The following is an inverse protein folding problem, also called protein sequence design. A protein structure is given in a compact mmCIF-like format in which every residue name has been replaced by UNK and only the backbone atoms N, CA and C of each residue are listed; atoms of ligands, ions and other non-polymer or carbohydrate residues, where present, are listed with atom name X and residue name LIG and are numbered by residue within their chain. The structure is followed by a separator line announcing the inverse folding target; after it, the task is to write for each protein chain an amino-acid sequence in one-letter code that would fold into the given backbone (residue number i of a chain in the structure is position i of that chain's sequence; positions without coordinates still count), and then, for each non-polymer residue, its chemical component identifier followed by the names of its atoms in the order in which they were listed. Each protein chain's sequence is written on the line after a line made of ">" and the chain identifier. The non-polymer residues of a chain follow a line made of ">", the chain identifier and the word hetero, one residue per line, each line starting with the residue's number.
data_IF_215637094770
#
_entry.id   IF_215637094770
#
_cell.length_a   1.000
_cell.length_b   1.000
_cell.length_c   1.000
_cell.angle_alpha   90.00
_cell.angle_beta   90.00
_cell.angle_gamma   90.00
#
_symmetry.space_group_name_H-M   'P 1'
#
loop_
_entity.id
_entity.type
_entity.pdbx_description
1 polymer ?
#
# COMPACT_ATOMS: atom_id res chain seq x y z
N UNK A 1 -5.20 33.83 2.53
CA UNK A 1 -5.30 32.63 1.39
C UNK A 1 -6.16 33.34 0.47
N UNK A 2 -5.87 32.80 -0.82
CA UNK A 2 -6.80 33.04 -2.27
C UNK A 2 -7.84 31.78 -1.96
N UNK A 3 -8.57 31.71 -2.36
CA UNK A 3 -9.87 31.12 -2.58
C UNK A 3 -9.49 29.52 -2.76
N UNK A 4 -9.90 28.49 -2.73
CA UNK A 4 -9.33 27.26 -3.12
C UNK A 4 -9.74 26.58 -4.63
N UNK A 5 -8.38 26.62 -5.30
CA UNK A 5 -8.81 25.94 -6.93
C UNK A 5 -8.54 24.54 -6.58
N UNK A 6 -9.02 23.90 -8.06
CA UNK A 6 -9.15 22.33 -8.59
C UNK A 6 -7.38 22.20 -8.75
N UNK A 7 -6.70 23.09 -8.55
CA UNK A 7 -5.20 22.61 -9.17
C UNK A 7 -4.53 22.87 -8.00
N UNK A 8 -4.45 23.19 -6.63
CA UNK A 8 -4.37 23.01 -5.79
C UNK A 8 -4.74 21.63 -4.84
N UNK A 9 -5.43 20.88 -5.45
CA UNK A 9 -5.88 19.57 -4.86
C UNK A 9 -5.14 18.18 -6.38
N UNK A 10 -4.84 18.70 -7.35
CA UNK A 10 -4.30 18.33 -8.28
C UNK A 10 -2.77 18.25 -8.02
N UNK A 11 -1.78 17.74 -7.15
CA UNK A 11 -0.92 17.96 -6.89
C UNK A 11 0.05 15.81 -6.88
N UNK A 12 0.89 15.97 -7.11
CA UNK A 12 1.57 14.79 -7.49
C UNK A 12 1.89 13.98 -5.69
N UNK A 13 1.83 13.06 -5.47
CA UNK A 13 1.83 12.60 -3.99
C UNK A 13 3.21 12.40 -3.48
N UNK A 14 4.22 13.15 -4.03
CA UNK A 14 5.71 13.26 -3.49
C UNK A 14 5.41 15.28 -3.00
N UNK A 15 4.51 15.64 -3.17
CA UNK A 15 4.57 16.92 -2.93
C UNK A 15 3.91 16.97 -0.97
N UNK A 16 2.90 15.94 -0.68
CA UNK A 16 3.05 15.53 1.03
C UNK A 16 3.59 15.94 1.85
N UNK A 17 3.36 16.36 2.84
CA UNK A 17 4.42 17.44 4.08
C UNK A 17 4.01 16.28 4.96
N UNK A 18 3.03 15.51 5.07
CA UNK A 18 2.57 14.27 5.84
C UNK A 18 1.49 13.76 5.36
N UNK A 19 1.22 12.32 6.28
CA UNK A 19 0.28 11.27 5.59
C UNK A 19 -0.26 10.60 7.00
N UNK A 20 -0.99 9.85 6.97
CA UNK A 20 -1.56 9.07 8.24
C UNK A 20 -2.94 8.12 7.55
N UNK A 21 -3.08 7.26 8.47
CA UNK A 21 -4.73 6.56 8.81
C UNK A 21 -4.47 6.05 10.09
N UNK A 22 -6.07 6.12 10.48
CA UNK A 22 -6.66 5.40 11.21
C UNK A 22 -6.91 3.62 11.11
N UNK A 23 -6.43 2.66 11.68
CA UNK A 23 -7.11 1.49 11.83
C UNK A 23 -7.91 1.03 13.20
N UNK A 24 -9.78 1.37 12.68
CA UNK A 24 -10.05 0.42 13.60
C UNK A 24 -10.18 -1.05 13.99
N UNK A 25 -8.72 -2.00 14.03
CA UNK A 25 -8.80 -3.23 14.06
C UNK A 25 -9.51 -4.23 15.45
N UNK A 26 -8.71 -4.70 16.40
CA UNK A 26 -9.01 -5.35 17.73
C UNK A 26 -8.32 -4.52 18.58
N UNK A 27 -7.34 -3.79 17.92
CA UNK A 27 -7.43 -1.90 18.78
C UNK A 27 -7.30 -0.46 17.94
N UNK A 28 -7.54 0.25 18.25
CA UNK A 28 -7.53 1.78 17.55
C UNK A 28 -6.32 2.07 17.40
N UNK A 29 -5.85 2.22 15.87
CA UNK A 29 -3.85 2.73 15.65
C UNK A 29 -3.86 4.19 14.85
N UNK A 30 -3.36 4.65 15.42
CA UNK A 30 -3.27 6.22 13.82
C UNK A 30 -1.92 5.88 13.70
N UNK A 31 -1.65 6.09 12.54
CA UNK A 31 -0.53 5.74 11.66
C UNK A 31 0.03 7.05 11.07
N UNK A 32 1.18 7.72 11.55
CA UNK A 32 1.11 8.98 10.87
C UNK A 32 2.94 9.23 10.38
N UNK A 33 2.78 9.52 9.20
CA UNK A 33 4.37 9.84 8.66
C UNK A 33 4.94 11.36 8.11
N UNK A 34 5.87 11.79 8.53
CA UNK A 34 6.25 13.38 7.79
C UNK A 34 7.79 12.53 6.93
N UNK A 35 8.48 13.58 6.61
CA UNK A 35 9.95 13.45 5.98
C UNK A 35 10.67 13.09 6.90
N UNK A 36 10.07 12.99 8.15
CA UNK A 36 11.28 12.87 9.26
C UNK A 36 11.37 10.69 9.74
N UNK A 37 9.91 10.38 9.27
CA UNK A 37 9.62 8.74 9.59
C UNK A 37 7.96 8.82 9.64
N UNK A 38 8.02 7.45 10.30
CA UNK A 38 6.48 7.12 10.58
C UNK A 38 6.74 6.64 11.88
N UNK A 39 5.35 6.86 12.22
CA UNK A 39 4.83 6.25 13.94
C UNK A 39 3.40 5.60 14.22
N UNK A 40 3.30 5.07 15.10
CA UNK A 40 2.15 4.42 15.26
C UNK A 40 2.02 4.69 16.94
N UNK A 41 0.46 5.11 16.79
CA UNK A 41 0.11 5.56 18.44
C UNK A 41 -1.47 4.95 18.43
N UNK A 42 -1.72 4.18 19.81
CA UNK A 42 -2.32 3.19 20.52
C UNK A 42 -3.30 3.96 20.98
N UNK A 43 -4.72 4.11 20.24
CA UNK A 43 -6.19 4.47 21.78
C UNK A 43 -5.79 3.74 22.36
N UNK A 44 -5.57 4.59 23.87
CA UNK A 44 -6.26 4.30 24.83
C UNK A 44 -7.76 4.67 25.08
N UNK A 45 -8.70 3.77 25.52
CA UNK A 45 -10.18 4.26 25.61
C UNK A 45 -10.49 4.81 26.63
N UNK A 46 -9.49 4.34 27.89
CA UNK A 46 -10.14 4.60 29.41
C UNK A 46 -9.80 6.15 29.34
N UNK A 47 -8.77 6.87 28.42
CA UNK A 47 -8.22 8.20 28.91
C UNK A 47 -8.84 8.81 27.78
N UNK A 48 -8.78 8.28 26.53
CA UNK A 48 -9.47 8.83 25.46
C UNK A 48 -7.86 9.48 24.39
N UNK A 49 -6.69 8.75 24.59
CA UNK A 49 -5.68 9.39 24.05
C UNK A 49 -4.87 8.82 22.99
N UNK A 50 -4.19 8.96 22.15
CA UNK A 50 -4.19 8.16 21.78
C UNK A 50 -2.15 8.01 21.93
N UNK A 51 -1.37 6.96 22.56
CA UNK A 51 -0.20 6.79 22.99
C UNK A 51 0.88 6.58 22.02
N UNK A 52 2.26 6.80 21.76
CA UNK A 52 3.28 6.43 21.05
C UNK A 52 3.50 4.92 21.48
N UNK A 53 3.19 3.91 20.84
CA UNK A 53 3.29 2.70 20.88
C UNK A 53 4.39 2.00 19.86
N UNK A 54 4.28 3.00 18.50
CA UNK A 54 5.35 2.01 17.53
C UNK A 54 5.97 3.03 17.18
N UNK A 55 6.92 3.11 17.47
CA UNK A 55 8.20 4.19 17.38
C UNK A 55 8.94 3.87 16.01
N UNK A 56 9.25 4.54 15.20
CA UNK A 56 10.07 4.54 14.05
C UNK A 56 10.10 3.07 13.39
N UNK A 57 8.39 3.47 12.51
CA UNK A 57 8.13 2.19 11.98
C UNK A 57 8.84 1.91 10.47
N UNK A 58 9.71 0.27 10.49
CA UNK A 58 10.07 0.45 9.34
C UNK A 58 9.48 -0.45 8.52
N UNK A 59 8.96 -0.50 7.69
CA UNK A 59 8.73 -1.95 6.33
C UNK A 59 9.73 -2.77 6.56
N UNK A 60 9.79 -3.95 6.36
CA UNK A 60 10.52 -4.96 6.60
C UNK A 60 11.08 -4.48 4.73
N UNK A 61 12.19 -5.52 4.77
CA UNK A 61 12.67 -5.33 3.24
C UNK A 61 11.99 -6.42 2.70
N UNK A 62 11.74 -7.53 3.26
CA UNK A 62 10.86 -8.96 2.41
C UNK A 62 10.06 -9.36 3.34
N UNK A 63 8.73 -9.80 2.90
CA UNK A 63 7.84 -10.75 3.95
C UNK A 63 7.50 -12.35 2.97
N UNK A 64 6.51 -12.98 3.82
CA UNK A 64 6.18 -14.63 3.03
C UNK A 64 4.43 -14.20 3.26
N UNK A 65 3.80 -12.56 3.26
CA UNK A 65 2.78 -12.42 2.53
C UNK A 65 2.28 -11.70 1.56
N UNK A 66 1.62 -11.98 1.05
CA UNK A 66 0.64 -11.40 -0.50
C UNK A 66 -0.79 -11.26 -0.30
N UNK A 67 -1.03 -10.54 -0.83
CA UNK A 67 -2.26 -9.73 -0.14
C UNK A 67 -3.35 -9.36 -1.46
N UNK A 68 -4.10 -10.23 -2.83
CA UNK A 68 -4.54 -9.47 -3.04
C UNK A 68 -6.07 -10.86 -3.63
N UNK A 69 -7.15 -9.96 -3.99
CA UNK A 69 -8.48 -10.48 -4.46
C UNK A 69 -8.15 -11.78 -5.72
N UNK A 70 -8.19 -12.95 -4.75
CA UNK A 70 -8.30 -14.01 -6.13
C UNK A 70 -9.41 -14.39 -6.58
N UNK A 71 -10.77 -14.03 -6.31
CA UNK A 71 -11.49 -13.70 -6.60
C UNK A 71 -11.94 -12.76 -8.42
N UNK A 72 -10.80 -12.31 -8.75
CA UNK A 72 -10.70 -11.76 -9.87
C UNK A 72 -9.67 -12.48 -10.52
N UNK A 73 -9.04 -13.01 -10.41
CA UNK A 73 -7.50 -13.77 -10.68
C UNK A 73 -7.29 -13.88 -12.36
N UNK A 74 -8.85 -14.01 -13.30
CA UNK A 74 -8.77 -14.93 -14.58
C UNK A 74 -9.14 -13.06 -15.12
N UNK A 75 -9.41 -12.17 -14.63
CA UNK A 75 -9.26 -10.61 -14.96
C UNK A 75 -8.20 -9.71 -14.94
N UNK A 76 -6.93 -10.82 -14.50
CA UNK A 76 -6.01 -9.96 -14.15
C UNK A 76 -4.53 -10.03 -15.32
N UNK A 77 -4.16 -8.85 -16.01
CA UNK A 77 -2.77 -9.31 -16.41
C UNK A 77 -2.06 -10.31 -16.55
N UNK A 78 -1.47 -11.00 -17.61
CA UNK A 78 -0.63 -12.36 -17.54
C UNK A 78 0.44 -11.99 -16.47
N UNK A 79 1.29 -11.09 -16.14
CA UNK A 79 2.30 -10.78 -15.61
C UNK A 79 1.92 -10.67 -13.86
N UNK A 80 0.54 -10.52 -13.93
CA UNK A 80 0.36 -10.60 -12.16
C UNK A 80 -0.16 -12.12 -11.78
N UNK A 81 -0.92 -12.74 -12.57
CA UNK A 81 -1.54 -14.29 -13.07
C UNK A 81 0.06 -15.02 -12.17
N UNK A 82 0.96 -14.20 -13.07
CA UNK A 82 2.14 -15.55 -13.03
C UNK A 82 2.90 -15.12 -11.47
N UNK A 83 3.17 -13.95 -11.46
CA UNK A 83 3.51 -13.69 -9.77
C UNK A 83 2.63 -14.31 -8.45
N UNK A 84 1.25 -14.35 -8.95
CA UNK A 84 0.51 -14.58 -7.86
C UNK A 84 1.18 -16.19 -7.87
N UNK A 85 1.02 -17.38 -9.16
CA UNK A 85 1.57 -18.47 -9.36
C UNK A 85 2.86 -18.67 -8.74
N UNK A 86 3.86 -17.71 -8.54
CA UNK A 86 5.15 -17.78 -8.12
C UNK A 86 5.09 -17.74 -6.74
N UNK A 87 3.86 -16.88 -6.21
CA UNK A 87 3.91 -16.73 -4.70
C UNK A 87 3.54 -18.01 -4.40
N UNK A 88 2.61 -18.47 -4.58
CA UNK A 88 1.76 -19.95 -4.93
C UNK A 88 3.07 -21.30 -4.57
N UNK A 89 3.91 -21.58 -5.70
CA UNK A 89 4.80 -22.50 -5.47
C UNK A 89 6.17 -21.64 -4.48
N UNK A 90 6.02 -21.13 -4.00
CA UNK A 90 7.34 -20.85 -2.76
C UNK A 90 6.68 -22.02 -1.59
N UNK A 91 7.95 -22.52 -1.45
CA UNK A 91 8.19 -23.56 -0.43
C UNK A 91 9.14 -23.58 0.42
N UNK A 92 9.63 -24.09 1.56
CA UNK A 92 10.77 -24.51 2.47
C UNK A 92 12.06 -24.24 1.34
N UNK A 93 12.29 -25.01 0.30
CA UNK A 93 13.35 -24.51 -0.63
C UNK A 93 13.97 -23.13 -1.37
N UNK A 94 12.81 -22.73 -1.17
CA UNK A 94 12.60 -21.60 -2.06
C UNK A 94 12.35 -20.33 -1.39
N UNK A 95 12.22 -20.02 0.30
CA UNK A 95 11.98 -18.70 0.65
C UNK A 95 10.57 -18.78 1.54
N UNK A 96 9.73 -19.80 0.67
CA UNK A 96 8.53 -19.73 1.18
C UNK A 96 8.07 -20.69 2.35
N UNK A 97 6.63 -21.40 2.87
CA UNK A 97 5.54 -21.05 1.98
C UNK A 97 4.88 -19.49 2.16
N UNK A 98 5.11 -19.18 0.99
CA UNK A 98 4.12 -17.57 1.08
C UNK A 98 2.67 -17.97 1.33
N UNK A 99 1.99 -17.04 2.45
CA UNK A 99 0.91 -17.32 2.53
C UNK A 99 0.07 -16.26 2.33
N UNK A 100 -1.24 -16.61 1.45
CA UNK A 100 -1.96 -15.43 1.07
C UNK A 100 -2.72 -14.87 2.26
N UNK A 101 -2.80 -13.32 2.55
CA UNK A 101 -3.87 -12.76 3.06
C UNK A 101 -4.65 -11.70 2.64
N UNK A 102 -6.06 -11.40 2.20
CA UNK A 102 -6.46 -10.58 2.04
C UNK A 102 -7.89 -9.90 2.49
N UNK A 103 -8.05 -9.12 3.52
CA UNK A 103 -8.90 -9.15 4.63
C UNK A 103 -9.96 -8.35 3.52
N UNK A 104 -9.97 -7.51 2.54
CA UNK A 104 -10.80 -6.59 1.83
C UNK A 104 -11.22 -5.23 2.38
N UNK A 105 -9.97 -5.11 3.50
CA UNK A 105 -9.67 -3.61 3.38
C UNK A 105 -8.48 -3.08 3.43
N UNK A 106 -8.68 -2.27 2.72
CA UNK A 106 -7.30 -1.53 1.98
C UNK A 106 -6.07 -1.42 3.26
N UNK A 107 -6.69 -0.37 4.14
CA UNK A 107 -6.22 -0.28 5.30
C UNK A 107 -5.56 -0.99 6.22
N UNK A 108 -6.36 -2.30 6.57
CA UNK A 108 -5.90 -3.39 7.25
C UNK A 108 -4.86 -4.43 6.70
N UNK A 109 -4.97 -4.30 5.15
CA UNK A 109 -3.82 -5.10 4.25
C UNK A 109 -2.73 -5.01 4.43
N UNK A 110 -2.55 -3.53 3.82
CA UNK A 110 -1.46 -2.51 3.94
C UNK A 110 -0.92 -2.14 5.33
N UNK A 111 -1.49 -1.55 6.75
CA UNK A 111 -0.99 -1.76 8.29
C UNK A 111 -0.51 -3.34 8.52
N UNK A 112 -0.89 -4.35 8.32
CA UNK A 112 -0.38 -5.57 8.30
C UNK A 112 1.23 -5.53 7.78
N UNK A 113 1.00 -5.53 6.53
CA UNK A 113 2.29 -5.64 5.40
C UNK A 113 3.08 -4.79 5.80
N UNK A 114 3.07 -3.46 6.52
CA UNK A 114 4.02 -2.64 6.60
C UNK A 114 4.32 -2.73 8.53
N UNK A 115 3.92 -3.65 9.08
CA UNK A 115 4.57 -3.88 10.07
C UNK A 115 5.44 -5.60 9.69
N UNK A 116 4.33 -6.44 9.22
CA UNK A 116 5.14 -7.63 9.53
C UNK A 116 5.88 -8.20 8.00
N UNK A 117 6.03 -7.23 7.16
CA UNK A 117 6.25 -7.58 5.91
C UNK A 117 5.54 -8.27 5.24
N UNK A 118 5.47 -8.65 3.62
CA UNK A 118 4.80 -8.80 2.63
C UNK A 118 4.16 -7.66 1.43
N UNK A 119 3.49 -7.75 0.53
CA UNK A 119 2.98 -7.14 -0.39
C UNK A 119 1.61 -6.77 -0.50
N UNK A 120 0.91 -6.32 -0.99
CA UNK A 120 -0.28 -5.59 -1.23
C UNK A 120 -0.60 -5.88 -2.77
N UNK A 121 -1.34 -6.09 -3.44
CA UNK A 121 -1.99 -6.10 -4.71
C UNK A 121 -2.99 -5.34 -4.96
N UNK A 122 -3.51 -4.66 -5.61
CA UNK A 122 -4.68 -4.06 -6.45
C UNK A 122 -4.33 -4.26 -8.07
N UNK A 123 -4.54 -4.25 -8.75
CA UNK A 123 -4.11 -4.77 -9.71
C UNK A 123 -5.71 -3.98 -10.58
N UNK A 124 -5.18 -3.44 -11.67
CA UNK A 124 -6.46 -3.49 -12.55
C UNK A 124 -6.83 -4.63 -12.81
N UNK A 125 -8.32 -4.54 -13.72
CA UNK A 125 -8.75 -5.96 -14.59
C UNK A 125 -9.58 -5.55 -15.56
N UNK A 126 -9.95 -6.61 -16.51
CA UNK A 126 -10.06 -6.31 -17.40
C UNK A 126 -11.81 -5.75 -17.65
N UNK A 127 -12.62 -5.31 -16.99
CA UNK A 127 -13.56 -4.38 -16.63
C UNK A 127 -12.97 -2.79 -16.02
N UNK A 128 -11.76 -2.76 -15.35
CA UNK A 128 -11.64 -1.62 -14.72
C UNK A 128 -9.93 -1.44 -14.83
N UNK A 129 -9.31 -1.69 -15.71
CA UNK A 129 -7.83 -1.38 -16.37
C UNK A 129 -7.41 -0.29 -15.46
N UNK A 130 -7.78 0.48 -15.39
CA UNK A 130 -7.39 1.99 -14.23
C UNK A 130 -7.61 1.41 -12.88
N UNK A 131 -7.91 0.27 -12.79
CA UNK A 131 -8.21 -0.17 -11.20
C UNK A 131 -9.08 0.57 -10.06
N UNK A 132 -9.20 0.36 -8.99
CA UNK A 132 -10.41 0.43 -8.21
C UNK A 132 -9.62 1.79 -6.97
N UNK A 133 -8.98 1.97 -6.54
CA UNK A 133 -8.51 2.95 -5.97
C UNK A 133 -7.81 4.04 -6.48
N UNK A 134 -8.44 5.09 -5.77
CA UNK A 134 -8.29 6.26 -5.98
C UNK A 134 -6.93 6.95 -5.55
N UNK A 135 -6.19 7.75 -6.72
CA UNK A 135 -5.10 7.92 -6.18
C UNK A 135 -4.54 9.10 -4.98
N UNK A 136 -6.05 10.25 -5.39
CA UNK A 136 -5.38 11.01 -4.26
C UNK A 136 -5.51 10.98 -2.66
N UNK A 137 -6.59 10.13 -2.50
CA UNK A 137 -6.90 9.32 -1.03
C UNK A 137 -6.87 8.54 -0.84
N UNK A 138 -6.51 7.45 -1.30
CA UNK A 138 -6.21 6.09 -0.67
C UNK A 138 -5.11 5.83 -1.37
N UNK A 139 -4.72 6.05 -2.95
CA UNK A 139 -2.92 5.48 -2.89
C UNK A 139 -1.74 6.26 -2.31
N UNK A 140 -2.07 7.71 -2.68
CA UNK A 140 -1.22 8.56 -2.01
C UNK A 140 -0.50 8.51 -0.87
N UNK A 141 -1.40 8.16 0.14
CA UNK A 141 -1.36 8.59 1.43
C UNK A 141 -0.25 7.38 2.03
N UNK A 142 -0.84 6.09 2.08
CA UNK A 142 -0.43 4.96 1.69
C UNK A 142 0.82 4.69 1.26
N UNK A 143 1.01 5.42 -0.32
CA UNK A 143 2.58 5.07 -0.53
C UNK A 143 3.45 5.88 0.04
N UNK A 144 3.17 7.28 0.87
CA UNK A 144 3.89 8.45 1.33
C UNK A 144 4.49 7.31 2.39
N UNK A 145 3.49 7.28 3.36
CA UNK A 145 3.77 6.48 4.50
C UNK A 145 4.75 5.23 4.35
N UNK A 146 4.45 4.07 3.49
CA UNK A 146 5.19 2.53 3.57
C UNK A 146 6.70 3.25 2.70
N UNK A 147 6.68 4.32 1.75
CA UNK A 147 7.87 4.59 1.26
C UNK A 147 9.18 5.25 2.65
N UNK A 148 8.46 6.06 3.31
CA UNK A 148 9.35 7.08 4.41
C UNK A 148 9.28 5.73 5.48
N UNK A 149 8.70 4.52 5.80
CA UNK A 149 8.91 3.20 6.47
C UNK A 149 9.87 2.91 5.63
N UNK A 150 10.78 2.63 4.36
CA UNK A 150 11.11 2.37 3.33
C UNK A 150 11.01 0.99 2.80
N UNK A 151 9.58 0.60 2.67
CA UNK A 151 9.02 0.03 1.10
C UNK A 151 9.16 0.95 -0.01
N UNK A 152 8.27 -0.07 -0.75
CA UNK A 152 8.46 1.05 -1.97
C UNK A 152 6.49 0.24 -2.47
N UNK A 153 6.12 2.07 -3.45
CA UNK A 153 4.43 1.39 -3.77
C UNK A 153 4.87 2.18 -5.34
N UNK A 154 4.09 1.20 -6.72
CA UNK A 154 3.79 1.52 -7.72
C UNK A 154 2.76 1.33 -8.36
N UNK A 155 2.33 1.55 -9.82
CA UNK A 155 0.80 1.29 -10.69
C UNK A 155 0.61 0.22 -11.43
N UNK A 156 2.57 -0.17 -11.33
CA UNK A 156 2.58 -1.12 -12.50
C UNK A 156 3.74 -0.68 -12.77
N UNK A 157 3.95 0.18 -13.66
CA UNK A 157 4.78 1.31 -14.68
C UNK A 157 5.27 2.23 -13.74
N UNK A 158 4.50 3.09 -13.07
CA UNK A 158 5.44 4.06 -12.16
C UNK A 158 5.29 4.54 -10.96
N UNK A 159 5.78 4.79 -10.35
CA UNK A 159 6.06 5.37 -9.13
C UNK A 159 4.89 5.94 -8.72
N UNK A 160 3.89 5.61 -7.42
CA UNK A 160 2.40 6.24 -7.09
C UNK A 160 3.00 7.60 -6.58
N UNK A 161 3.97 7.77 -6.04
CA UNK A 161 3.99 9.57 -5.70
C UNK A 161 4.47 10.06 -6.68
N UNK A 162 5.34 9.93 -7.68
CA UNK A 162 5.22 10.65 -9.12
C UNK A 162 4.24 10.96 -10.45
N UNK A 163 3.15 9.99 -10.42
CA UNK A 163 1.64 10.01 -10.57
C UNK A 163 1.40 11.65 -10.53
N UNK A 164 1.44 12.43 -11.85
CA UNK A 164 0.27 13.73 -12.11
C UNK A 164 -0.95 13.05 -11.88
N UNK A 165 -1.48 13.97 -11.04
CA UNK A 165 -3.71 13.79 -10.74
C UNK A 165 -3.70 14.83 -11.73
N UNK A 166 -5.15 14.12 -12.91
CA UNK A 166 -5.55 14.68 -13.38
C UNK A 166 -7.18 15.06 -13.29
N UNK A 167 -7.55 14.50 -12.21
CA UNK A 167 -8.73 14.76 -11.58
C UNK A 167 -9.19 13.96 -10.53
N UNK A 168 -10.32 14.47 -9.35
CA UNK A 168 -9.81 14.64 -8.33
C UNK A 168 -10.61 12.96 -7.60
N UNK A 169 -11.17 12.48 -8.62
CA UNK A 169 -11.56 10.52 -8.56
C UNK A 169 -10.84 9.47 -9.06
N UNK A 170 -9.63 10.51 -9.72
CA UNK A 170 -8.77 9.24 -10.87
C UNK A 170 -8.48 8.15 -9.72
N UNK A 171 -8.11 7.64 -10.40
CA UNK A 171 -8.07 5.64 -10.01
C UNK A 171 -6.60 5.17 -10.77
N UNK A 172 -6.27 4.75 -10.18
CA UNK A 172 -5.04 3.63 -10.30
C UNK A 172 -4.89 2.08 -9.79
N UNK A 173 -4.45 1.05 -10.48
CA UNK A 173 -3.97 0.23 -10.18
C UNK A 173 -2.90 0.15 -8.81
N UNK A 174 -2.52 -0.67 -7.83
CA UNK A 174 -1.82 -0.12 -6.92
C UNK A 174 -1.27 -1.71 -6.27
N UNK A 175 0.19 -1.28 -5.85
CA UNK A 175 1.31 -2.26 -5.56
C UNK A 175 1.86 -1.88 -4.82
N UNK A 176 1.91 -2.28 -3.13
CA UNK A 176 2.64 -1.86 -2.18
C UNK A 176 3.28 -2.83 -1.58
N UNK A 177 4.02 -2.34 -0.70
CA UNK A 177 4.97 -2.96 0.49
C UNK A 177 6.52 -3.31 0.32
N UNK A 178 6.74 -4.35 1.20
CA UNK A 178 8.45 -4.91 1.14
C UNK A 178 9.21 -4.59 -0.18
N UNK A 179 10.44 -4.14 0.03
CA UNK A 179 11.16 -3.70 -1.24
C UNK A 179 11.40 -4.91 -2.02
N UNK A 180 11.81 -6.06 -1.47
CA UNK A 180 12.37 -7.68 -2.07
C UNK A 180 11.32 -7.95 -2.83
N UNK A 181 10.31 -8.02 -2.60
CA UNK A 181 8.60 -8.64 -2.69
C UNK A 181 8.18 -8.12 -3.82
N UNK A 182 8.36 -6.68 -3.82
CA UNK A 182 7.84 -5.23 -5.29
C UNK A 182 8.71 -5.65 -5.99
N UNK A 183 10.37 -5.79 -5.90
CA UNK A 183 11.27 -5.88 -7.15
C UNK A 183 10.62 -7.52 -7.72
N UNK A 184 10.56 -8.78 -6.93
CA UNK A 184 10.20 -9.71 -7.60
C UNK A 184 8.58 -9.06 -8.88
N UNK A 185 7.48 -8.77 -7.96
CA UNK A 185 6.61 -8.77 -8.81
C UNK A 185 6.93 -7.28 -10.18
N UNK A 186 7.81 -6.90 -10.29
CA UNK A 186 8.51 -5.79 -11.10
C UNK A 186 8.61 -6.71 -12.18
N UNK A 187 9.30 -7.93 -11.47
CA UNK A 187 10.45 -8.72 -12.85
C UNK A 187 8.98 -9.78 -13.32
N UNK A 188 7.82 -9.56 -13.35
CA UNK A 188 6.72 -10.20 -14.04
C UNK A 188 5.98 -9.69 -14.75
N UNK A 189 5.51 -8.51 -13.97
CA UNK A 189 4.50 -6.87 -14.60
C UNK A 189 5.28 -6.38 -15.56
N UNK A 190 6.95 -6.25 -15.84
CA UNK A 190 7.15 -5.40 -17.36
C UNK A 190 7.63 -6.15 -18.23
#
# INVERSE_FOLDING_TARGET
>A
GTPAELNDFLQPGNQQVAAGYVIYGSSTIFVFATKRGVNGFTLDPSIGEYSLSHPDIKCPESGKIYSVNHGNFFQYAEGVKKYIDGCQKKNKNNGGPYTQRYIGSMVADVHRNLVKGGIFMYPGTTDKPNGKLRLLYECNPFAFIVEKAGGKATNGEKRILDIQPTELHQRTPFFIGSKKMMKELEGFIK
#
